data_IF_036435356027
#
_entry.id   IF_036435356027
#
_cell.length_a   1.000
_cell.length_b   1.000
_cell.length_c   1.000
_cell.angle_alpha   90.00
_cell.angle_beta   90.00
_cell.angle_gamma   90.00
#
_symmetry.space_group_name_H-M   'P 1'
#
loop_
_entity.id
_entity.type
_entity.pdbx_description
1 polymer ?
#
# COMPACT_ATOMS: atom_id res chain seq x y z
N UNK A 1 -17.64 15.03 -7.62
CA UNK A 1 -17.19 14.47 -5.82
C UNK A 1 -17.80 12.90 -6.01
N UNK A 2 -16.64 12.52 -6.22
CA UNK A 2 -16.85 10.58 -5.96
C UNK A 2 -16.17 9.85 -5.28
N UNK A 3 -17.19 10.41 -4.57
CA UNK A 3 -17.06 9.17 -3.47
C UNK A 3 -17.58 7.56 -3.88
N UNK A 4 -15.99 6.83 -3.18
CA UNK A 4 -16.35 5.19 -4.08
C UNK A 4 -17.40 4.60 -3.24
N UNK A 5 -18.22 4.93 -2.30
CA UNK A 5 -19.27 4.61 -1.67
C UNK A 5 -20.77 4.68 -2.15
N UNK A 6 -20.52 5.76 -2.73
CA UNK A 6 -21.59 6.47 -3.79
C UNK A 6 -21.44 5.85 -5.11
N UNK A 7 -20.03 5.17 -6.36
CA UNK A 7 -20.13 4.78 -6.89
C UNK A 7 -20.66 3.30 -7.19
N UNK A 8 -20.66 2.65 -5.94
CA UNK A 8 -21.02 0.93 -5.72
C UNK A 8 -22.52 1.39 -6.27
N UNK A 9 -23.00 0.34 -7.44
CA UNK A 9 -24.13 0.13 -7.58
C UNK A 9 -24.71 -0.27 -6.66
N UNK A 10 -26.21 -0.29 -7.14
CA UNK A 10 -27.45 -0.58 -5.27
C UNK A 10 -28.00 -2.31 -6.51
N UNK A 11 -28.39 -3.17 -5.51
CA UNK A 11 -28.89 -4.68 -5.86
C UNK A 11 -29.95 -4.29 -4.94
N UNK A 12 -31.25 -5.25 -5.24
CA UNK A 12 -32.34 -5.54 -4.79
C UNK A 12 -32.03 -6.81 -3.75
N UNK A 13 -32.04 -6.78 -2.45
CA UNK A 13 -32.07 -7.55 -1.33
C UNK A 13 -33.83 -7.73 -0.74
N UNK A 14 -33.45 -8.99 -0.50
CA UNK A 14 -34.79 -9.49 0.55
C UNK A 14 -35.16 -8.84 1.44
N UNK A 15 -36.20 -8.08 2.07
CA UNK A 15 -36.71 -6.79 3.09
C UNK A 15 -36.49 -8.16 4.08
N UNK A 16 -35.80 -8.29 5.58
CA UNK A 16 -35.66 -8.63 6.70
C UNK A 16 -36.30 -7.90 7.65
N UNK A 17 -36.71 -7.30 7.63
CA UNK A 17 -37.68 -6.36 8.19
C UNK A 17 -38.79 -6.95 9.20
N UNK A 18 -39.84 -6.46 10.11
CA UNK A 18 -40.45 -7.61 11.06
C UNK A 18 -42.22 -7.01 9.84
N UNK A 19 -42.60 -8.04 9.50
CA UNK A 19 -43.84 -7.85 8.58
C UNK A 19 -43.58 -8.32 7.34
N UNK A 20 -42.14 -8.01 6.62
CA UNK A 20 -41.77 -7.70 4.85
C UNK A 20 -42.23 -9.11 4.74
N UNK A 21 -42.87 -9.32 3.30
CA UNK A 21 -42.58 -10.41 2.87
C UNK A 21 -41.70 -10.81 1.95
N UNK A 22 -41.87 -12.09 1.45
CA UNK A 22 -40.42 -12.56 0.24
C UNK A 22 -40.24 -11.54 -0.46
N UNK A 23 -41.35 -11.23 -1.24
CA UNK A 23 -41.67 -10.58 -2.62
C UNK A 23 -40.73 -8.84 -1.99
N UNK A 24 -40.66 -8.24 -1.20
CA UNK A 24 -40.38 -7.01 -0.59
C UNK A 24 -38.93 -7.40 -0.70
N UNK A 25 -38.73 -6.25 -1.51
CA UNK A 25 -37.08 -5.85 -1.40
C UNK A 25 -36.83 -4.59 -1.31
N UNK A 26 -35.82 -4.37 -0.64
CA UNK A 26 -35.22 -3.42 -0.18
C UNK A 26 -33.35 -2.66 -1.25
N UNK A 27 -32.94 -2.07 -1.78
CA UNK A 27 -32.36 -1.24 -2.34
C UNK A 27 -31.06 -0.91 -1.14
N UNK A 28 -29.75 -2.01 -1.38
CA UNK A 28 -28.28 -2.04 -0.57
C UNK A 28 -27.52 -1.82 -1.69
N UNK A 29 -26.14 -1.26 -1.14
CA UNK A 29 -25.04 -0.92 -1.60
C UNK A 29 -24.29 -2.43 -2.12
N UNK A 30 -23.61 -2.31 -3.48
CA UNK A 30 -23.49 -4.00 -3.65
C UNK A 30 -21.72 -3.47 -3.14
N UNK A 31 -21.65 -4.16 -2.17
CA UNK A 31 -19.54 -4.33 -1.36
C UNK A 31 -19.42 -5.31 -2.17
N UNK A 32 -19.91 -6.44 -3.08
CA UNK A 32 -19.05 -7.58 -3.52
C UNK A 32 -18.68 -6.89 -5.25
N UNK A 33 -18.85 -6.10 -5.25
CA UNK A 33 -17.88 -5.06 -6.99
C UNK A 33 -16.81 -4.16 -5.82
N UNK A 34 -16.10 -4.28 -6.70
CA UNK A 34 -14.89 -3.91 -6.63
C UNK A 34 -14.41 -2.80 -7.55
N UNK A 35 -13.73 -1.85 -7.19
CA UNK A 35 -12.95 -0.74 -8.13
C UNK A 35 -11.66 -1.19 -8.11
N UNK A 36 -11.27 -1.41 -9.56
CA UNK A 36 -9.40 -1.41 -9.54
C UNK A 36 -9.15 -0.34 -10.58
N UNK A 37 -7.90 -0.10 -10.34
CA UNK A 37 -6.92 0.22 -11.29
C UNK A 37 -6.72 -0.58 -12.34
N UNK A 38 -6.63 -0.30 -13.48
CA UNK A 38 -7.00 -0.76 -15.32
C UNK A 38 -5.29 -1.12 -15.36
N UNK A 39 -4.84 -2.77 -15.47
CA UNK A 39 -3.67 -3.20 -15.15
C UNK A 39 -2.22 -2.65 -16.37
N UNK A 40 -2.74 -1.84 -17.67
CA UNK A 40 -2.58 -1.44 -18.55
C UNK A 40 -1.70 0.34 -17.82
N UNK A 41 -2.22 0.43 -16.91
CA UNK A 41 -2.27 1.86 -15.98
C UNK A 41 -1.27 2.08 -15.15
N UNK A 42 -1.46 0.66 -14.30
CA UNK A 42 -1.01 0.19 -13.17
C UNK A 42 0.72 -0.47 -13.54
N UNK A 43 0.97 -0.65 -14.72
CA UNK A 43 2.15 -0.95 -15.15
C UNK A 43 3.41 -0.24 -15.44
N UNK A 44 2.28 0.90 -15.96
CA UNK A 44 3.41 2.33 -16.65
C UNK A 44 3.21 3.29 -15.28
N UNK A 45 4.61 3.24 -14.81
CA UNK A 45 5.13 4.27 -14.14
C UNK A 45 4.79 5.59 -13.89
N UNK A 46 5.22 6.03 -15.97
CA UNK A 46 4.64 7.31 -16.25
C UNK A 46 3.53 8.19 -16.08
N UNK A 47 2.32 7.19 -15.50
CA UNK A 47 0.99 7.57 -15.12
C UNK A 47 1.13 7.95 -13.97
N UNK A 48 2.12 7.82 -12.79
CA UNK A 48 2.03 8.21 -11.62
C UNK A 48 3.08 8.99 -11.05
N UNK A 49 3.01 9.99 -9.98
CA UNK A 49 3.61 10.92 -9.56
C UNK A 49 4.30 10.15 -7.99
N UNK A 50 5.62 10.02 -7.66
CA UNK A 50 6.29 9.83 -6.44
C UNK A 50 5.93 10.98 -5.12
N UNK A 51 4.94 10.53 -4.15
CA UNK A 51 4.67 11.19 -3.16
C UNK A 51 4.86 10.71 -1.66
N UNK A 52 5.70 12.10 -0.91
CA UNK A 52 5.89 11.39 0.17
C UNK A 52 4.74 12.07 1.67
N UNK A 53 4.62 11.00 2.38
CA UNK A 53 3.16 11.06 3.30
C UNK A 53 4.39 12.40 4.45
N UNK A 54 3.50 12.95 5.09
CA UNK A 54 4.02 14.48 6.22
C UNK A 54 3.02 13.84 7.27
N UNK A 55 4.11 13.77 8.46
CA UNK A 55 3.63 13.87 9.30
C UNK A 55 2.89 12.19 9.66
N UNK A 56 0.93 12.61 10.22
CA UNK A 56 0.36 11.87 10.18
C UNK A 56 -1.08 12.43 9.55
N UNK A 57 -0.42 12.41 8.09
CA UNK A 57 -1.58 12.76 7.13
C UNK A 57 -2.02 11.32 6.84
N UNK A 58 -3.60 11.53 6.97
CA UNK A 58 -4.72 10.45 6.38
C UNK A 58 -5.20 10.17 4.94
N UNK A 59 -5.17 9.23 4.31
CA UNK A 59 -5.72 9.25 2.95
C UNK A 59 -6.28 10.37 2.47
N UNK A 60 -7.12 10.75 2.95
CA UNK A 60 -8.31 12.10 2.64
C UNK A 60 -7.30 13.22 2.63
N UNK A 61 -6.11 13.62 3.73
CA UNK A 61 -5.83 14.63 3.83
C UNK A 61 -4.66 14.77 3.01
N UNK A 62 -4.00 13.85 2.11
CA UNK A 62 -3.05 12.87 0.63
C UNK A 62 -4.06 13.55 0.13
N UNK A 63 -5.21 13.13 -0.38
CA UNK A 63 -6.03 13.21 -1.02
C UNK A 63 -6.08 14.40 -1.74
N UNK A 64 -6.75 15.70 -0.43
CA UNK A 64 -6.76 16.71 -0.25
C UNK A 64 -5.89 17.55 -1.14
N UNK A 65 -4.36 17.27 -0.68
CA UNK A 65 -3.39 17.81 -0.60
C UNK A 65 -2.68 17.79 -2.43
N UNK A 66 -2.72 16.92 -2.26
CA UNK A 66 -2.54 16.27 -4.34
C UNK A 66 -3.77 16.61 -5.41
N UNK A 67 -5.24 16.12 -4.95
CA UNK A 67 -5.81 16.66 -6.16
C UNK A 67 -6.98 17.60 -5.55
N UNK A 68 -6.78 18.30 -4.48
CA UNK A 68 -7.71 19.52 -3.87
C UNK A 68 -9.25 18.80 -3.74
N UNK A 69 -9.19 16.92 -3.74
CA UNK A 69 -10.55 16.54 -3.39
C UNK A 69 -10.25 15.61 -2.50
N UNK A 70 -10.95 15.66 -1.15
CA UNK A 70 -10.64 14.90 0.21
C UNK A 70 -11.57 13.34 -0.51
N UNK A 71 -12.35 13.10 -1.08
CA UNK A 71 -12.96 12.25 -1.57
C UNK A 71 -12.59 11.13 -2.53
N UNK A 72 -11.26 11.61 -2.75
CA UNK A 72 -10.36 10.47 -3.98
C UNK A 72 -9.11 10.10 -2.87
N UNK A 73 -9.60 9.99 -1.39
CA UNK A 73 -8.84 8.60 -0.65
C UNK A 73 -8.54 7.21 -1.04
N UNK A 74 -10.00 6.89 -1.71
CA UNK A 74 -9.98 5.54 -1.93
C UNK A 74 -9.17 5.46 -3.09
N UNK A 75 -8.64 6.16 -4.49
CA UNK A 75 -7.88 6.34 -5.12
C UNK A 75 -6.36 6.27 -4.82
N UNK A 76 -6.18 7.45 -3.61
CA UNK A 76 -5.16 7.28 -3.25
C UNK A 76 -4.39 5.84 -2.31
N UNK A 77 -5.59 5.01 -1.53
CA UNK A 77 -5.66 3.35 -1.51
C UNK A 77 -5.35 2.33 -2.48
N UNK A 78 -5.94 2.71 -3.11
CA UNK A 78 -6.24 1.51 -4.70
C UNK A 78 -4.77 1.70 -5.98
N UNK A 79 -4.15 2.74 -5.46
CA UNK A 79 -2.74 3.25 -6.62
C UNK A 79 -1.26 2.63 -5.75
N UNK A 80 -1.97 2.13 -4.82
CA UNK A 80 -0.51 1.53 -3.56
C UNK A 80 -1.20 0.55 -3.24
N UNK A 81 -1.94 -0.56 -3.51
CA UNK A 81 -3.19 -1.63 -3.55
C UNK A 81 -2.86 -1.78 -1.94
N UNK A 82 -3.18 -0.23 -1.04
CA UNK A 82 -3.47 -0.76 0.19
C UNK A 82 -4.63 -1.28 0.68
N UNK A 83 -4.86 -2.71 1.27
CA UNK A 83 -6.32 -3.04 1.58
C UNK A 83 -6.74 -3.00 3.05
N UNK A 84 -5.39 -2.93 3.72
CA UNK A 84 -5.91 -2.45 5.56
C UNK A 84 -5.02 -1.34 5.88
N UNK A 85 -5.65 -0.33 6.16
CA UNK A 85 -5.49 1.20 6.73
C UNK A 85 -4.25 0.73 7.72
N UNK A 86 -4.90 0.34 8.32
CA UNK A 86 -4.14 -0.28 9.94
C UNK A 86 -2.93 -0.71 9.92
N UNK A 87 -2.48 -1.55 9.15
CA UNK A 87 -0.96 -2.14 9.23
C UNK A 87 -0.04 -1.50 7.88
N UNK A 88 -1.07 -1.43 6.77
CA UNK A 88 -0.27 -0.90 5.49
C UNK A 88 0.24 0.46 5.48
N UNK A 89 -0.74 1.36 6.18
CA UNK A 89 -0.58 3.26 6.40
C UNK A 89 0.19 3.42 7.36
N UNK A 90 0.97 4.72 7.29
CA UNK A 90 2.33 4.77 7.75
C UNK A 90 1.10 5.28 9.51
N UNK A 91 2.48 4.63 10.88
CA UNK A 91 1.34 5.06 11.96
C UNK A 91 1.73 6.57 12.34
N UNK A 92 0.85 6.84 13.17
CA UNK A 92 0.85 8.31 14.08
C UNK A 92 2.30 7.61 14.87
N UNK A 93 3.44 8.90 15.27
CA UNK A 93 4.33 8.36 16.68
C UNK A 93 3.75 7.64 17.61
N UNK A 94 2.63 8.09 18.09
CA UNK A 94 1.95 7.86 19.42
C UNK A 94 1.74 6.11 18.65
N UNK A 95 1.04 5.74 17.70
CA UNK A 95 0.45 4.61 17.89
C UNK A 95 1.86 3.68 17.46
N UNK A 96 2.69 4.12 16.59
CA UNK A 96 3.90 3.61 16.29
C UNK A 96 4.41 2.92 17.78
N UNK A 97 4.92 3.97 18.34
CA UNK A 97 5.48 3.98 19.89
C UNK A 97 4.55 2.57 20.68
N UNK A 98 3.31 2.88 20.63
CA UNK A 98 2.58 1.50 21.17
C UNK A 98 2.31 0.39 20.37
N UNK A 99 2.85 0.28 19.13
CA UNK A 99 2.53 -0.95 18.20
C UNK A 99 3.95 -1.37 18.96
N UNK A 100 5.24 -0.52 19.18
CA UNK A 100 6.52 -1.45 19.26
C UNK A 100 6.73 -1.86 20.68
N UNK A 101 5.83 -1.12 21.75
CA UNK A 101 6.01 -1.70 23.18
C UNK A 101 5.39 -3.15 23.41
N UNK A 102 3.84 -2.39 22.23
CA UNK A 102 3.12 -4.06 22.09
C UNK A 102 3.80 -5.35 21.79
N UNK A 103 4.70 -5.45 20.76
CA UNK A 103 5.24 -6.21 19.85
C UNK A 103 6.89 -6.56 20.75
N UNK A 104 7.22 -5.56 21.40
CA UNK A 104 8.89 -5.92 22.03
C UNK A 104 8.89 -6.34 23.15
N UNK A 105 7.41 -5.78 24.22
CA UNK A 105 6.95 -5.66 25.18
C UNK A 105 8.15 -4.63 26.41
N UNK A 106 9.51 -4.54 26.17
CA UNK A 106 10.41 -3.62 26.72
C UNK A 106 11.23 -3.31 25.96
N UNK A 107 11.92 -1.75 26.25
CA UNK A 107 12.92 -1.03 25.67
C UNK A 107 13.61 -1.86 25.61
N UNK A 108 14.04 -2.57 26.85
CA UNK A 108 15.62 -3.24 26.17
C UNK A 108 15.32 -4.49 25.35
N UNK A 109 14.66 -5.11 24.63
CA UNK A 109 13.93 -5.84 23.29
C UNK A 109 14.49 -4.90 21.92
N UNK A 110 13.56 -3.45 22.61
CA UNK A 110 13.75 -3.00 21.70
C UNK A 110 15.28 -2.54 20.83
N UNK A 111 16.06 -2.68 21.93
CA UNK A 111 17.65 -1.77 21.46
C UNK A 111 18.24 -3.36 21.35
N UNK A 112 17.99 -4.45 21.30
CA UNK A 112 18.70 -5.49 20.87
C UNK A 112 18.84 -5.82 19.25
N UNK A 113 19.73 -6.22 19.24
CA UNK A 113 20.21 -6.45 17.59
C UNK A 113 19.47 -7.41 16.70
N UNK A 114 18.85 -6.87 15.69
CA UNK A 114 17.67 -7.55 14.77
C UNK A 114 18.42 -8.42 14.05
N UNK A 115 19.55 -7.50 13.21
CA UNK A 115 20.84 -7.98 12.47
C UNK A 115 21.61 -7.22 11.78
N UNK A 116 22.91 -7.40 11.12
CA UNK A 116 23.68 -6.61 10.83
C UNK A 116 23.54 -6.04 9.42
N UNK A 117 23.73 -5.24 8.92
CA UNK A 117 23.93 -4.41 7.50
C UNK A 117 25.24 -4.27 7.04
N UNK A 118 25.72 -4.23 5.58
CA UNK A 118 26.74 -3.66 5.10
C UNK A 118 26.78 -2.10 5.21
N UNK A 119 27.88 -1.56 5.56
CA UNK A 119 28.54 0.04 4.71
C UNK A 119 28.83 0.04 3.71
N UNK A 120 28.85 0.88 2.56
CA UNK A 120 29.33 1.50 1.06
C UNK A 120 30.62 1.35 1.45
N UNK A 121 31.57 0.83 0.55
CA UNK A 121 32.88 0.27 0.62
C UNK A 121 33.21 1.17 -1.28
N UNK A 122 34.23 2.02 -1.13
CA UNK A 122 34.39 2.85 -2.41
C UNK A 122 35.82 2.10 -2.28
N UNK A 123 36.04 2.17 -3.47
CA UNK A 123 37.77 2.04 -4.23
C UNK A 123 38.32 3.81 -4.47
N UNK A 124 39.71 3.45 -4.62
CA UNK A 124 39.89 4.79 -4.37
C UNK A 124 40.11 5.63 -5.57
N UNK A 125 39.09 5.13 -6.52
CA UNK A 125 38.09 5.75 -7.74
C UNK A 125 36.74 6.16 -7.32
N UNK A 126 36.58 6.02 -6.09
CA UNK A 126 35.30 6.11 -5.94
C UNK A 126 33.87 5.12 -6.59
N UNK A 127 34.64 3.94 -6.72
CA UNK A 127 33.82 3.05 -7.29
C UNK A 127 32.95 2.63 -6.62
N UNK A 128 31.69 2.13 -6.21
CA UNK A 128 31.22 1.48 -4.98
C UNK A 128 31.76 0.22 -5.31
N UNK A 129 32.53 -0.53 -4.45
CA UNK A 129 32.57 -1.98 -4.42
C UNK A 129 31.12 -2.92 -3.41
N UNK A 130 30.67 -2.38 -2.42
CA UNK A 130 30.06 -2.94 -1.32
C UNK A 130 28.66 -1.74 -0.80
N UNK A 131 27.72 -1.82 -1.98
CA UNK A 131 26.59 -1.19 -1.24
C UNK A 131 26.07 -1.20 0.29
N UNK A 132 25.56 0.13 0.33
CA UNK A 132 24.99 -0.07 2.43
C UNK A 132 23.68 -0.79 1.92
N UNK A 133 23.64 -0.97 3.46
CA UNK A 133 21.94 -1.95 3.68
C UNK A 133 21.59 -3.06 3.31
N UNK A 134 22.79 -3.87 2.86
CA UNK A 134 23.12 -5.41 2.18
C UNK A 134 22.74 -6.25 3.93
N UNK A 135 21.91 -7.14 3.73
CA UNK A 135 21.99 -7.76 5.55
C UNK A 135 22.90 -9.20 5.51
N UNK A 136 23.98 -9.00 6.71
CA UNK A 136 25.15 -9.89 6.32
C UNK A 136 25.30 -10.40 7.21
N UNK A 137 26.29 -11.29 7.90
CA UNK A 137 26.77 -12.20 9.37
C UNK A 137 27.55 -11.18 9.97
N UNK A 138 27.18 -10.85 11.29
CA UNK A 138 28.74 -10.08 11.95
C UNK A 138 29.88 -10.26 11.94
N UNK A 139 30.64 -11.53 11.43
CA UNK A 139 31.71 -11.99 10.65
C UNK A 139 31.89 -11.78 9.26
N UNK A 140 31.11 -10.87 8.64
CA UNK A 140 31.19 -10.72 7.22
C UNK A 140 32.43 -10.05 7.16
N UNK A 141 33.49 -10.47 5.99
CA UNK A 141 34.72 -9.90 5.76
C UNK A 141 34.49 -9.76 4.25
N UNK A 142 35.48 -8.67 3.57
CA UNK A 142 35.86 -8.66 2.12
C UNK A 142 36.90 -8.18 2.12
N UNK A 143 37.77 -8.67 0.98
CA UNK A 143 38.97 -8.11 0.33
C UNK A 143 39.15 -8.03 -1.10
N UNK A 144 39.52 -6.89 -1.28
CA UNK A 144 39.71 -6.63 -2.40
C UNK A 144 41.28 -5.86 -3.50
N UNK A 145 41.12 -5.89 -4.28
CA UNK A 145 42.78 -5.14 -4.69
C UNK A 145 42.62 -3.76 -5.32
N UNK A 146 43.26 -2.95 -4.76
CA UNK A 146 43.13 -1.67 -5.25
C UNK A 146 44.09 -1.45 -6.42
N UNK A 147 42.99 -0.73 -7.55
CA UNK A 147 44.13 -0.70 -8.95
C UNK A 147 45.22 0.77 -8.52
N UNK A 148 45.03 1.64 -7.60
CA UNK A 148 45.86 2.28 -7.56
C UNK A 148 47.31 2.48 -6.69
N UNK A 149 47.04 1.82 -5.71
CA UNK A 149 47.85 1.53 -4.54
C UNK A 149 48.91 0.59 -5.23
N UNK A 150 48.26 -0.23 -5.96
CA UNK A 150 48.46 -2.13 -6.29
C UNK A 150 48.66 -2.40 -4.89
N UNK A 151 47.76 -2.92 -3.88
CA UNK A 151 47.87 -3.60 -2.70
C UNK A 151 46.47 -4.29 -2.24
N UNK A 152 46.41 -5.32 -1.67
CA UNK A 152 45.26 -5.93 -1.39
C UNK A 152 44.71 -5.18 -0.03
N UNK A 153 43.53 -5.19 -0.28
CA UNK A 153 42.92 -4.15 1.39
C UNK A 153 41.73 -4.84 1.81
N UNK A 154 42.05 -4.88 3.12
CA UNK A 154 40.97 -6.00 3.76
C UNK A 154 40.28 -4.48 4.72
N UNK A 155 39.27 -3.95 4.44
CA UNK A 155 38.59 -2.90 5.36
C UNK A 155 38.13 -3.83 6.58
N UNK A 156 38.16 -2.88 8.00
CA UNK A 156 38.23 -3.35 9.45
C UNK A 156 36.66 -3.43 9.57
N UNK A 157 36.20 -2.41 9.15
CA UNK A 157 34.50 -2.17 9.56
C UNK A 157 34.01 -1.92 8.52
N UNK A 158 33.09 -3.12 8.22
CA UNK A 158 32.31 -3.48 7.20
C UNK A 158 31.02 -3.68 7.00
N UNK A 159 30.32 -3.42 8.49
CA UNK A 159 28.89 -3.80 8.95
C UNK A 159 28.58 -2.96 10.12
N UNK A 160 27.61 -2.60 10.23
CA UNK A 160 27.01 -1.92 11.32
C UNK A 160 25.30 -3.03 11.61
N UNK A 161 25.37 -2.90 13.41
CA UNK A 161 24.31 -4.14 13.98
C UNK A 161 22.81 -2.78 13.66
N UNK A 162 21.98 -3.14 13.37
CA UNK A 162 20.93 -2.88 13.28
C UNK A 162 19.99 -3.39 14.21
N UNK A 163 19.34 -2.28 14.79
CA UNK A 163 18.67 -2.75 15.92
C UNK A 163 16.92 -3.07 15.78
N UNK A 164 15.96 -3.87 16.34
CA UNK A 164 14.84 -4.04 16.23
C UNK A 164 14.21 -2.79 16.27
N UNK A 165 14.28 -1.14 17.06
CA UNK A 165 13.93 -0.30 16.77
C UNK A 165 14.43 0.56 15.30
N UNK A 166 15.34 0.23 15.19
CA UNK A 166 15.43 0.68 13.35
C UNK A 166 15.12 -0.09 12.35
N UNK A 167 15.04 -0.97 12.42
CA UNK A 167 14.38 -2.62 11.82
C UNK A 167 12.86 -1.86 11.68
N UNK A 168 12.13 -2.04 12.68
CA UNK A 168 10.78 -1.12 12.55
C UNK A 168 10.75 0.39 12.14
N UNK A 169 11.41 0.91 12.63
CA UNK A 169 11.43 2.10 11.77
C UNK A 169 11.61 2.46 10.32
N UNK A 170 12.71 1.68 10.08
CA UNK A 170 12.85 1.80 8.60
C UNK A 170 11.34 1.18 7.75
N UNK A 171 10.81 0.05 8.54
CA UNK A 171 9.75 -0.54 7.31
C UNK A 171 8.37 0.26 7.46
N UNK A 172 8.26 1.40 8.48
CA UNK A 172 7.40 2.86 8.89
C UNK A 172 7.73 3.70 7.71
N UNK A 173 9.27 3.87 7.98
CA UNK A 173 9.59 5.13 6.64
C UNK A 173 9.08 5.00 5.14
N UNK A 174 9.62 3.71 4.53
CA UNK A 174 8.94 3.29 3.53
C UNK A 174 7.81 2.85 3.42
N UNK A 175 6.80 2.91 4.34
CA UNK A 175 5.30 3.08 3.69
C UNK A 175 5.16 4.53 3.26
N UNK A 176 5.78 5.20 4.44
CA UNK A 176 5.33 6.87 3.67
C UNK A 176 5.83 7.62 2.40
N UNK A 177 6.58 6.30 1.68
CA UNK A 177 6.80 6.30 0.38
C UNK A 177 5.91 6.07 -0.76
N UNK A 178 4.38 6.88 -1.19
CA UNK A 178 3.38 5.89 -2.04
C UNK A 178 3.79 6.45 -3.50
N UNK A 179 2.68 6.01 -4.07
CA UNK A 179 2.66 6.52 -5.91
C UNK A 179 1.18 7.13 -5.63
N UNK A 180 1.28 8.32 -6.27
CA UNK A 180 -0.43 9.24 -6.92
C UNK A 180 -0.53 8.71 -8.49
N UNK A 181 -1.39 8.85 -9.04
CA UNK A 181 -2.06 9.33 -10.39
C UNK A 181 -1.58 10.54 -10.52
N UNK A 182 -1.46 10.95 -11.78
CA UNK A 182 -1.40 12.17 -11.46
C UNK A 182 -2.80 12.49 -12.33
N UNK A 183 -3.08 13.74 -11.75
CA UNK A 183 -4.43 14.51 -12.14
C UNK A 183 -5.27 13.92 -13.59
N UNK A 184 -4.33 14.34 -14.41
CA UNK A 184 -4.38 14.46 -16.08
C UNK A 184 -5.15 12.76 -16.17
N UNK A 185 -4.98 12.42 -15.18
CA UNK A 185 -5.83 10.49 -15.86
C UNK A 185 -6.83 10.08 -14.66
N UNK A 186 -7.12 11.08 -14.46
CA UNK A 186 -8.56 11.08 -13.12
C UNK A 186 -9.62 10.37 -14.21
N UNK A 187 -9.94 11.04 -15.15
CA UNK A 187 -11.02 11.39 -15.79
C UNK A 187 -11.22 9.61 -16.31
N UNK A 188 -9.99 8.87 -16.93
CA UNK A 188 -9.85 7.56 -17.51
C UNK A 188 -10.10 6.33 -16.11
N UNK A 189 -9.84 6.96 -14.94
CA UNK A 189 -10.15 5.97 -14.03
C UNK A 189 -11.29 6.25 -13.42
N UNK A 190 -12.26 7.34 -13.71
CA UNK A 190 -13.29 7.62 -13.57
C UNK A 190 -14.46 6.76 -14.65
N UNK A 191 -14.33 6.76 -16.07
CA UNK A 191 -14.78 6.07 -16.86
C UNK A 191 -14.47 4.53 -16.57
N UNK A 192 -14.01 4.42 -16.17
CA UNK A 192 -13.46 2.70 -16.21
C UNK A 192 -13.98 2.27 -14.45
N UNK A 193 -14.39 3.43 -13.53
CA UNK A 193 -14.82 2.91 -12.67
C UNK A 193 -16.63 2.44 -12.58
N UNK A 194 -17.50 3.90 -13.58
CA UNK A 194 -18.57 3.96 -14.20
C UNK A 194 -18.94 2.22 -15.35
N UNK A 195 -17.73 1.64 -16.01
CA UNK A 195 -18.14 0.86 -16.70
C UNK A 195 -17.52 -0.52 -15.68
N UNK A 196 -16.85 -0.55 -14.93
CA UNK A 196 -16.80 -1.71 -14.08
C UNK A 196 -18.01 -2.07 -12.66
N UNK A 197 -18.51 -0.93 -12.68
CA UNK A 197 -19.30 -0.95 -12.08
C UNK A 197 -20.86 -0.85 -12.73
N UNK A 198 -20.83 -0.89 -13.39
CA UNK A 198 -22.27 -1.21 -14.81
C UNK A 198 -22.48 -2.75 -14.42
N UNK A 199 -23.97 -2.96 -14.29
CA UNK A 199 -24.52 -4.68 -14.22
C UNK A 199 -24.60 -4.76 -15.78
N UNK A 200 -24.01 -5.83 -16.47
CA UNK A 200 -23.98 -6.31 -17.50
C UNK A 200 -25.07 -7.39 -17.90
N UNK A 201 -25.80 -7.09 -18.83
CA UNK A 201 -26.87 -7.81 -19.13
C UNK A 201 -26.18 -9.14 -19.75
N UNK A 202 -26.81 -10.16 -18.95
CA UNK A 202 -26.10 -11.64 -19.00
C UNK A 202 -25.42 -12.17 -18.02
N UNK A 203 -24.84 -11.58 -17.18
CA UNK A 203 -24.16 -12.02 -15.83
C UNK A 203 -25.37 -12.70 -14.79
N UNK A 204 -24.95 -13.43 -14.37
CA UNK A 204 -25.11 -13.69 -13.19
C UNK A 204 -25.81 -12.77 -12.07
N UNK A 205 -25.49 -11.50 -11.89
CA UNK A 205 -26.15 -10.46 -10.71
C UNK A 205 -27.29 -9.95 -11.61
N UNK A 206 -27.45 -10.22 -12.97
CA UNK A 206 -28.61 -9.22 -13.73
C UNK A 206 -29.89 -10.25 -14.05
N UNK A 207 -31.09 -9.84 -13.27
CA UNK A 207 -31.97 -10.97 -13.50
C UNK A 207 -33.27 -10.21 -14.57
N UNK A 208 -33.53 -8.92 -14.59
CA UNK A 208 -34.13 -7.92 -15.03
C UNK A 208 -33.42 -6.65 -15.03
N UNK A 209 -34.09 -5.30 -15.77
CA UNK A 209 -33.79 -4.20 -15.29
C UNK A 209 -33.94 -3.78 -14.47
N UNK A 210 -35.31 -4.17 -13.17
CA UNK A 210 -35.87 -3.78 -11.83
C UNK A 210 -35.08 -4.48 -11.17
N UNK A 211 -34.33 -5.63 -11.43
CA UNK A 211 -33.68 -6.83 -10.57
C UNK A 211 -32.48 -7.53 -10.94
N UNK A 212 -31.60 -6.67 -9.70
CA UNK A 212 -30.17 -7.30 -9.52
C UNK A 212 -29.77 -7.79 -8.43
N UNK A 213 -28.91 -9.10 -8.26
CA UNK A 213 -28.97 -9.51 -7.11
C UNK A 213 -27.10 -9.62 -7.02
N UNK A 214 -26.64 -10.03 -5.65
CA UNK A 214 -25.18 -10.24 -5.46
C UNK A 214 -25.43 -11.53 -5.17
N UNK A 215 -25.67 -12.21 -6.47
CA UNK A 215 -25.32 -14.10 -6.65
C UNK A 215 -23.61 -13.65 -6.66
N UNK A 216 -23.08 -14.20 -6.41
CA UNK A 216 -21.99 -14.42 -6.75
C UNK A 216 -21.53 -16.38 -6.49
N UNK A 217 -21.37 -16.68 -7.84
CA UNK A 217 -21.12 -18.31 -8.19
C UNK A 217 -20.12 -18.90 -6.99
N UNK A 218 -19.21 -18.15 -6.41
CA UNK A 218 -18.11 -18.89 -5.65
C UNK A 218 -19.10 -18.61 -4.38
N UNK A 219 -19.99 -18.16 -4.07
CA UNK A 219 -21.03 -19.07 -2.74
C UNK A 219 -21.51 -19.96 -2.61
N UNK A 220 -21.62 -20.46 -3.49
CA UNK A 220 -22.03 -22.10 -3.97
C UNK A 220 -21.37 -23.01 -4.28
N UNK A 221 -20.16 -23.19 -4.10
CA UNK A 221 -19.27 -24.26 -4.05
C UNK A 221 -18.29 -24.13 -2.97
#
# INVERSE_FOLDING_TARGET
MSNYFRNLPDFDYVSRLPGAKISDYIKVKNFFKRGFIREDIFQELSFFSKYQIKGDDRPDNVAWNFYQESGLDWLVLTCNNIVNIQTEWPLSQTDFDRFLLDKYETYEKLNEIHHYETIEIKNTRGTILLKEGLQVNSNFSMTYYDDITKKQVTPTTLTTSVTNYVYEQKIEDEKRNIYLLKPNYLNIVYDDMDEIMAYIKGSSQYKTETLKTADNIRLYT
#
